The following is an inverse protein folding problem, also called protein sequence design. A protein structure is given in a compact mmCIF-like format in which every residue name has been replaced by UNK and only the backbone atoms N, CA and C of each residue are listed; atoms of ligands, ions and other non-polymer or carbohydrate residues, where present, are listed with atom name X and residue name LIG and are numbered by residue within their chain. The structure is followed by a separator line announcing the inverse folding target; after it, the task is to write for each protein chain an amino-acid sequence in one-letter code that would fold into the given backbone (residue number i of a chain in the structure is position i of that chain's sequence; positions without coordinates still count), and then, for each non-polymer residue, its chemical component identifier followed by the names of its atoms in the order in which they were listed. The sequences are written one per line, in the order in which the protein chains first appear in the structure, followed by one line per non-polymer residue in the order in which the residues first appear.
data_IF_544216874228
#
_entry.id   IF_544216874228
#
_cell.length_a   1.000
_cell.length_b   1.000
_cell.length_c   1.000
_cell.angle_alpha   90.00
_cell.angle_beta   90.00
_cell.angle_gamma   90.00
#
_symmetry.space_group_name_H-M   'P 1'
#
loop_
_entity.id
_entity.type
_entity.pdbx_description
1 polymer ?
#
# COMPACT_ATOMS: atom_id res chain seq x y z
N UNK A 1 -9.79 -36.82 13.79
CA UNK A 1 -9.86 -35.67 13.01
C UNK A 1 -9.24 -34.27 13.65
N UNK A 2 -7.66 -33.83 14.02
CA UNK A 2 -7.03 -33.26 15.01
C UNK A 2 -6.28 -32.97 14.32
N UNK A 3 -5.16 -33.01 14.12
CA UNK A 3 -3.52 -33.03 13.79
C UNK A 3 -3.25 -32.48 12.37
N UNK A 4 -3.53 -33.25 11.25
CA UNK A 4 -3.27 -32.95 10.02
C UNK A 4 -3.80 -32.09 9.47
N UNK A 5 -5.33 -32.55 10.06
CA UNK A 5 -6.75 -31.20 9.60
C UNK A 5 -6.06 -29.56 9.55
N UNK A 6 -5.78 -29.41 11.01
CA UNK A 6 -5.16 -27.90 11.59
C UNK A 6 -3.34 -27.63 10.74
N UNK A 7 -2.68 -28.92 10.36
CA UNK A 7 -1.39 -28.29 9.42
C UNK A 7 -1.81 -27.38 8.40
N UNK A 8 -3.16 -28.59 7.56
CA UNK A 8 -3.25 -28.44 6.37
C UNK A 8 -3.99 -26.85 6.38
N UNK A 9 -4.88 -26.59 7.27
CA UNK A 9 -5.41 -25.69 7.72
C UNK A 9 -4.28 -24.23 7.98
N UNK A 10 -3.30 -24.66 8.46
CA UNK A 10 -2.53 -23.60 8.41
C UNK A 10 -1.46 -23.36 7.43
N UNK A 11 -1.40 -24.46 6.92
CA UNK A 11 -0.72 -23.87 5.58
C UNK A 11 -1.52 -23.22 4.35
N UNK A 12 -2.64 -23.66 3.80
CA UNK A 12 -3.69 -22.93 3.31
C UNK A 12 -3.56 -21.54 3.66
N UNK A 13 -3.76 -20.94 5.20
CA UNK A 13 -3.87 -19.63 5.41
C UNK A 13 -2.61 -18.92 4.83
N UNK A 14 -1.48 -19.67 5.09
CA UNK A 14 -0.04 -18.95 4.84
C UNK A 14 0.05 -18.79 3.31
N UNK A 15 -0.68 -19.13 2.40
CA UNK A 15 -0.22 -19.33 0.81
C UNK A 15 -1.62 -18.11 0.62
N UNK A 16 -2.63 -17.72 1.30
CA UNK A 16 -3.63 -16.75 1.18
C UNK A 16 -2.67 -15.54 1.56
N UNK A 17 -1.88 -15.75 2.44
CA UNK A 17 -1.12 -14.42 3.45
C UNK A 17 0.36 -13.90 2.18
N UNK A 18 0.60 -15.32 1.49
CA UNK A 18 1.53 -15.04 0.53
C UNK A 18 1.00 -14.50 -0.73
N UNK A 19 0.11 -14.60 -1.07
CA UNK A 19 -0.82 -14.02 -2.60
C UNK A 19 -1.52 -12.55 -2.20
N UNK A 20 -1.99 -12.60 -1.36
CA UNK A 20 -1.81 -10.99 -0.44
C UNK A 20 -0.66 -10.01 -0.22
N UNK A 21 -0.08 -10.43 -0.03
CA UNK A 21 1.46 -9.81 0.03
C UNK A 21 2.05 -9.04 -1.44
N UNK A 22 1.74 -10.51 -2.54
CA UNK A 22 2.49 -10.29 -3.84
C UNK A 22 1.71 -9.48 -4.52
N UNK A 23 -0.21 -9.60 -4.52
CA UNK A 23 -0.81 -8.40 -4.82
C UNK A 23 -0.29 -7.43 -4.56
N UNK A 24 -0.31 -7.04 -3.34
CA UNK A 24 0.00 -5.67 -2.54
C UNK A 24 1.05 -4.94 -3.47
N UNK A 25 2.50 -5.83 -3.15
CA UNK A 25 3.45 -5.00 -4.38
C UNK A 25 3.32 -5.24 -5.31
N UNK A 26 2.38 -6.15 -6.67
CA UNK A 26 1.83 -5.47 -8.14
C UNK A 26 1.63 -4.39 -7.97
N UNK A 27 0.09 -4.45 -7.17
CA UNK A 27 -0.67 -3.28 -7.59
C UNK A 27 0.70 -1.59 -7.50
N UNK A 28 1.23 -1.80 -6.11
CA UNK A 28 2.48 -0.68 -6.44
C UNK A 28 3.46 -0.60 -7.43
N UNK A 29 4.10 -1.56 -7.65
CA UNK A 29 4.67 -1.67 -8.95
C UNK A 29 4.14 -1.03 -9.95
N UNK A 30 2.62 -1.46 -10.41
CA UNK A 30 2.05 -1.19 -11.64
C UNK A 30 1.77 0.33 -11.20
N UNK A 31 1.59 0.87 -10.37
CA UNK A 31 1.16 2.15 -10.43
C UNK A 31 2.66 3.03 -10.34
N UNK A 32 3.79 2.76 -10.26
CA UNK A 32 4.96 3.45 -10.46
C UNK A 32 5.34 3.40 -11.40
N UNK A 33 5.01 2.14 -12.21
CA UNK A 33 5.50 2.46 -13.83
C UNK A 33 4.45 2.82 -14.85
N UNK A 34 3.06 2.77 -14.85
CA UNK A 34 2.76 3.59 -15.41
C UNK A 34 2.87 5.31 -15.25
N UNK A 35 3.58 5.91 -14.08
CA UNK A 35 3.38 7.24 -13.37
C UNK A 35 4.92 7.32 -14.07
N UNK A 36 6.17 6.56 -13.93
CA UNK A 36 7.17 6.75 -14.71
C UNK A 36 7.05 6.78 -16.25
N UNK A 37 6.48 5.98 -16.82
CA UNK A 37 6.23 6.08 -18.01
C UNK A 37 6.01 7.23 -19.03
N UNK A 38 4.52 7.77 -17.92
CA UNK A 38 4.05 9.06 -18.78
C UNK A 38 4.96 10.53 -18.36
N UNK A 39 5.81 9.99 -17.19
CA UNK A 39 6.40 11.57 -16.65
C UNK A 39 7.96 10.99 -17.80
N UNK A 40 8.42 9.96 -18.30
CA UNK A 40 9.27 10.35 -19.13
C UNK A 40 9.38 10.27 -20.34
N UNK A 41 7.43 9.89 -20.91
CA UNK A 41 7.45 11.07 -22.05
C UNK A 41 6.71 12.16 -22.07
N UNK A 42 6.88 12.84 -20.90
CA UNK A 42 6.34 14.47 -20.87
C UNK A 42 7.65 14.88 -20.72
N UNK A 43 9.00 13.95 -20.77
CA UNK A 43 10.41 14.67 -20.53
C UNK A 43 10.75 14.50 -22.33
N UNK A 44 10.72 13.43 -22.37
CA UNK A 44 10.93 13.35 -23.85
C UNK A 44 9.87 14.49 -25.08
N UNK A 45 9.26 14.77 -24.47
CA UNK A 45 8.45 15.69 -25.24
C UNK A 45 8.67 17.29 -25.04
N UNK A 46 9.59 17.58 -24.04
CA UNK A 46 10.53 18.45 -24.11
C UNK A 46 9.78 19.23 -22.62
N UNK A 47 8.44 18.75 -22.18
CA UNK A 47 8.47 19.17 -20.69
C UNK A 47 9.50 19.30 -19.31
N UNK A 48 9.28 20.60 -18.86
CA UNK A 48 10.64 20.79 -17.88
C UNK A 48 11.02 19.80 -16.68
N UNK A 49 12.41 19.44 -16.74
CA UNK A 49 12.35 18.11 -15.77
C UNK A 49 11.95 18.57 -14.61
N UNK A 50 12.40 19.59 -13.69
CA UNK A 50 11.87 19.97 -12.27
C UNK A 50 10.57 19.46 -12.30
N UNK A 51 9.85 19.96 -12.71
CA UNK A 51 8.39 20.03 -12.86
C UNK A 51 7.74 18.82 -13.29
N UNK A 52 8.23 18.00 -14.05
CA UNK A 52 7.80 16.66 -14.32
C UNK A 52 8.33 15.96 -13.00
N UNK A 53 9.36 15.67 -12.65
CA UNK A 53 10.02 14.90 -10.93
C UNK A 53 8.95 15.18 -10.35
N UNK A 54 8.63 16.98 -10.04
CA UNK A 54 7.82 17.46 -8.56
C UNK A 54 6.62 16.37 -8.58
N UNK A 55 6.16 16.35 -10.06
CA UNK A 55 4.54 15.54 -10.07
C UNK A 55 4.65 14.32 -9.63
N UNK A 56 5.79 14.16 -10.68
CA UNK A 56 5.80 12.42 -10.45
C UNK A 56 6.18 11.87 -8.88
N UNK A 57 6.57 12.47 -7.88
CA UNK A 57 6.90 12.81 -6.73
C UNK A 57 5.58 12.58 -5.93
N UNK A 58 4.83 13.93 -6.24
CA UNK A 58 3.73 14.15 -5.59
C UNK A 58 2.76 12.85 -6.08
N UNK A 59 2.38 12.79 -7.23
CA UNK A 59 0.90 11.78 -7.68
C UNK A 59 1.63 10.40 -7.08
N UNK A 60 2.52 10.13 -7.32
CA UNK A 60 3.07 8.82 -6.81
C UNK A 60 2.66 8.60 -5.08
N UNK A 61 3.20 9.42 -4.43
CA UNK A 61 2.74 9.15 -3.01
C UNK A 61 1.67 9.05 -2.64
N UNK A 62 0.66 10.07 -3.34
CA UNK A 62 -0.38 10.35 -3.02
C UNK A 62 -1.17 9.18 -3.40
N UNK A 63 -0.66 8.27 -4.67
CA UNK A 63 -1.66 6.90 -4.94
C UNK A 63 -1.67 5.62 -3.88
N UNK A 64 -0.05 6.16 -3.06
CA UNK A 64 0.37 4.92 -2.39
C UNK A 64 -0.33 5.08 -1.39
N UNK A 65 -0.56 6.07 -0.20
CA UNK A 65 -0.97 6.52 0.66
C UNK A 65 -2.90 6.61 0.67
N UNK A 66 -3.31 6.73 -0.65
CA UNK A 66 -4.74 6.82 -0.66
C UNK A 66 -5.34 6.04 -0.20
N UNK A 67 -5.02 4.24 -0.48
CA UNK A 67 -6.31 3.31 0.42
C UNK A 67 -5.84 3.69 1.93
N UNK A 68 -4.46 3.52 2.67
CA UNK A 68 -4.59 3.32 3.97
C UNK A 68 -4.87 4.80 4.45
N UNK A 69 -4.99 6.07 4.13
CA UNK A 69 -5.64 6.90 4.69
C UNK A 69 -6.74 7.18 4.91
N UNK A 70 -7.38 6.64 3.58
CA UNK A 70 -9.06 6.22 3.84
C UNK A 70 -9.51 5.38 4.64
N UNK A 71 -8.71 4.27 5.25
CA UNK A 71 -8.67 2.96 6.10
C UNK A 71 -9.02 4.02 7.28
N UNK A 72 -7.64 4.67 7.45
CA UNK A 72 -7.90 5.28 9.08
C UNK A 72 -9.04 6.14 9.14
N UNK A 73 -9.34 6.83 8.18
CA UNK A 73 -10.61 8.00 8.08
C UNK A 73 -12.05 7.22 8.58
N UNK A 74 -11.92 6.22 7.70
CA UNK A 74 -13.73 5.28 7.96
C UNK A 74 -13.80 4.88 9.34
N UNK A 75 -12.58 4.22 9.96
CA UNK A 75 -12.24 3.75 11.11
C UNK A 75 -12.12 4.89 12.29
N UNK A 76 -11.71 6.10 11.87
CA UNK A 76 -12.14 7.04 12.88
C UNK A 76 -13.50 7.61 12.76
N UNK A 77 -14.49 7.90 11.79
CA UNK A 77 -15.55 8.12 11.05
C UNK A 77 -16.62 7.06 11.80
N UNK A 78 -16.48 6.13 12.00
CA UNK A 78 -17.05 4.97 12.48
C UNK A 78 -16.94 4.31 14.03
N UNK A 79 -15.90 5.37 14.82
CA UNK A 79 -16.11 4.54 16.56
C UNK A 79 -15.36 3.55 16.56
N UNK A 80 -14.04 2.94 15.24
CA UNK A 80 -13.89 1.55 15.45
C UNK A 80 -12.06 1.88 15.88
N UNK A 81 -11.76 2.10 16.97
CA UNK A 81 -10.51 2.37 17.63
C UNK A 81 -9.23 1.50 18.05
N UNK A 82 -9.95 0.38 17.89
CA UNK A 82 -9.12 -1.05 17.54
C UNK A 82 -8.70 -0.93 16.28
N UNK A 83 -9.31 -0.98 14.77
CA UNK A 83 -9.30 -1.44 14.07
C UNK A 83 -8.29 -0.04 13.58
N UNK A 84 -8.73 1.27 14.38
CA UNK A 84 -7.67 2.34 13.60
C UNK A 84 -6.20 2.30 14.44
N UNK A 85 -5.88 1.76 15.92
CA UNK A 85 -4.97 0.96 16.26
C UNK A 85 -3.90 0.14 15.44
N UNK A 86 -4.81 -1.31 14.78
CA UNK A 86 -4.40 -2.02 14.09
C UNK A 86 -3.83 -1.27 12.68
N UNK A 87 -4.30 -0.72 11.88
CA UNK A 87 -3.72 0.22 10.55
C UNK A 87 -2.75 0.87 10.72
N UNK A 88 -3.03 1.77 11.94
CA UNK A 88 -1.77 2.82 12.76
C UNK A 88 0.09 2.08 12.87
N UNK A 89 -0.46 0.56 13.35
CA UNK A 89 0.58 -0.31 13.58
C UNK A 89 1.11 -0.46 12.69
N UNK A 90 0.28 -1.34 11.05
CA UNK A 90 0.74 -1.47 10.06
C UNK A 90 1.14 -0.51 9.27
N UNK A 91 0.90 0.98 9.49
CA UNK A 91 1.83 1.64 8.65
C UNK A 91 3.18 2.12 9.30
N UNK A 92 3.56 1.63 10.49
CA UNK A 92 4.41 2.33 11.23
C UNK A 92 4.64 3.49 12.39
N UNK A 93 3.32 3.71 12.35
CA UNK A 93 2.70 4.95 13.33
C UNK A 93 2.94 5.23 14.51
N UNK A 94 2.69 3.80 15.17
CA UNK A 94 2.72 3.68 16.71
C UNK A 94 4.36 3.59 17.08
N UNK A 95 5.13 3.68 16.48
CA UNK A 95 6.51 3.61 17.02
C UNK A 95 7.10 5.04 17.42
N UNK A 96 6.50 5.56 18.39
CA UNK A 96 7.88 6.92 18.48
C UNK A 96 7.07 7.24 19.97
N UNK A 97 7.08 6.08 20.99
CA UNK A 97 7.22 5.94 22.64
C UNK A 97 8.68 5.30 22.77
N UNK A 98 9.93 6.95 22.01
CA UNK A 98 11.35 6.61 22.99
C UNK A 98 11.24 7.13 24.11
#
# INVERSE_FOLDING_TARGET
MSEESAAFMSWVRSLEAVDSIREYRCQADAIKADMLARSLQALANGGDPEKVLIELGNKLTNKLIHAPTRAMQQAAHNGEPEKLAVIRETLGLDALKS
#
